data_IF_980329894574
#
_entry.id   IF_980329894574
#
_cell.length_a   1.000
_cell.length_b   1.000
_cell.length_c   1.000
_cell.angle_alpha   90.00
_cell.angle_beta   90.00
_cell.angle_gamma   90.00
#
_symmetry.space_group_name_H-M   'P 1'
#
loop_
_entity.id
_entity.type
_entity.pdbx_description
1 polymer ?
#
# COMPACT_ATOMS: atom_id res chain seq x y z
N UNK A 1 -17.05 -5.57 7.49
CA UNK A 1 -17.41 -6.51 8.64
C UNK A 1 -16.85 -6.87 9.69
N UNK A 2 -17.89 -6.45 10.88
CA UNK A 2 -16.74 -6.09 12.24
C UNK A 2 -16.06 -7.29 12.54
N UNK A 3 -14.85 -6.63 13.42
CA UNK A 3 -13.78 -7.84 12.87
C UNK A 3 -13.63 -8.26 14.47
N UNK A 4 -13.70 -9.42 14.71
CA UNK A 4 -13.64 -10.33 16.29
C UNK A 4 -12.15 -9.67 16.78
N UNK A 5 -12.84 -9.21 18.05
CA UNK A 5 -12.36 -8.53 19.19
C UNK A 5 -11.11 -9.42 19.33
N UNK A 6 -9.99 -9.27 19.98
CA UNK A 6 -9.20 -10.09 20.59
C UNK A 6 -8.07 -8.96 21.63
N UNK A 7 -8.46 -9.78 22.72
CA UNK A 7 -7.61 -8.71 23.92
C UNK A 7 -5.98 -9.20 23.62
N UNK A 8 -5.07 -8.38 24.29
CA UNK A 8 -3.62 -9.02 23.94
C UNK A 8 -3.29 -10.47 24.37
N UNK A 9 -3.74 -11.21 25.39
CA UNK A 9 -3.41 -12.73 25.57
C UNK A 9 -3.87 -13.46 25.04
N UNK A 10 -4.98 -12.92 23.72
CA UNK A 10 -5.71 -13.69 22.62
C UNK A 10 -5.04 -13.85 21.52
N UNK A 11 -4.13 -13.06 21.18
CA UNK A 11 -3.39 -12.99 19.37
C UNK A 11 -2.48 -13.69 19.59
N UNK A 12 -2.01 -14.02 18.39
CA UNK A 12 -1.67 -15.72 17.73
C UNK A 12 -0.46 -14.77 17.03
N UNK A 13 1.13 -15.49 16.96
CA UNK A 13 2.00 -15.46 16.41
C UNK A 13 1.91 -15.59 15.03
N UNK A 14 2.59 -14.52 13.92
CA UNK A 14 2.21 -14.04 12.42
C UNK A 14 0.82 -13.83 12.25
N UNK A 15 0.27 -13.43 12.86
CA UNK A 15 -1.28 -12.66 12.25
C UNK A 15 -1.56 -11.15 12.35
N UNK A 16 -2.14 -10.57 11.53
CA UNK A 16 -2.42 -9.29 11.83
C UNK A 16 -4.14 -8.63 12.60
N UNK A 17 -3.48 -7.55 13.09
CA UNK A 17 -4.36 -6.99 14.63
C UNK A 17 -4.81 -5.24 13.65
N UNK A 18 -5.79 -5.33 13.72
CA UNK A 18 -6.28 -3.50 14.18
C UNK A 18 -5.76 -2.98 15.87
N UNK A 19 -5.00 -2.04 15.64
CA UNK A 19 -4.88 -1.71 17.43
C UNK A 19 -5.97 -0.89 18.32
N UNK A 20 -6.39 -1.30 19.06
CA UNK A 20 -7.59 -0.12 19.99
C UNK A 20 -6.98 -0.26 20.83
N UNK A 21 -7.09 1.16 21.39
CA UNK A 21 -6.29 1.49 22.63
C UNK A 21 -7.40 2.17 23.67
N UNK A 22 -7.07 1.69 25.08
CA UNK A 22 -7.79 2.33 26.39
C UNK A 22 -6.85 2.68 26.94
N UNK A 23 -6.80 3.82 27.70
CA UNK A 23 -5.42 4.11 28.61
C UNK A 23 -5.93 5.05 29.58
N UNK A 24 -5.11 5.44 30.35
CA UNK A 24 -5.19 6.19 32.03
C UNK A 24 -5.73 7.98 31.39
N UNK A 25 -5.01 8.26 29.89
CA UNK A 25 -4.72 9.38 29.61
C UNK A 25 -5.85 9.88 28.87
N UNK A 26 -7.03 8.93 29.16
CA UNK A 26 -8.38 9.69 28.55
C UNK A 26 -8.80 8.77 27.19
N UNK A 27 -8.44 8.23 26.80
CA UNK A 27 -7.89 7.42 25.40
C UNK A 27 -9.35 5.77 25.75
N UNK A 28 -10.15 5.99 25.34
CA UNK A 28 -11.28 4.95 25.64
C UNK A 28 -11.70 4.50 24.53
N UNK A 29 -11.12 2.50 23.71
CA UNK A 29 -11.37 1.84 22.88
C UNK A 29 -10.89 2.79 21.62
N UNK A 30 -9.72 3.91 21.75
CA UNK A 30 -9.58 4.89 20.13
C UNK A 30 -8.90 3.95 19.23
N UNK A 31 -9.42 3.75 18.29
CA UNK A 31 -9.26 3.24 17.11
C UNK A 31 -7.68 3.66 16.90
N UNK A 32 -6.50 3.38 16.61
CA UNK A 32 -5.39 3.94 15.71
C UNK A 32 -5.50 3.60 14.38
N UNK A 33 -6.06 3.00 13.89
CA UNK A 33 -5.71 2.72 12.36
C UNK A 33 -4.63 1.90 11.56
N UNK A 34 -4.15 1.53 12.93
CA UNK A 34 -2.69 0.91 12.72
C UNK A 34 -2.62 -1.18 12.53
N UNK A 35 -2.52 -1.26 11.62
CA UNK A 35 -2.49 -2.53 11.52
C UNK A 35 -0.85 -3.32 12.25
N UNK A 36 -0.98 -3.90 12.17
CA UNK A 36 0.39 -4.61 12.85
C UNK A 36 0.33 -6.27 12.89
N UNK A 37 1.90 -6.46 13.14
CA UNK A 37 2.09 -8.12 13.12
C UNK A 37 2.46 -8.59 14.30
N UNK A 38 1.98 -9.48 14.65
CA UNK A 38 2.42 -10.49 16.50
C UNK A 38 3.55 -11.14 15.57
N UNK A 39 4.92 -10.91 16.16
CA UNK A 39 6.00 -11.33 16.35
C UNK A 39 7.10 -11.66 17.07
N UNK A 40 6.04 -12.86 18.07
CA UNK A 40 6.42 -13.55 19.29
C UNK A 40 5.54 -12.85 20.11
N UNK A 41 6.55 -13.21 21.85
CA UNK A 41 6.04 -12.87 22.79
C UNK A 41 7.49 -12.73 23.75
N UNK A 42 6.85 -11.64 24.85
CA UNK A 42 7.88 -11.61 25.91
C UNK A 42 7.34 -12.06 27.01
N UNK A 43 7.57 -13.28 27.29
CA UNK A 43 6.55 -14.07 28.52
C UNK A 43 5.12 -13.35 27.63
N UNK A 44 3.81 -12.96 28.60
CA UNK A 44 2.59 -12.79 27.95
C UNK A 44 2.65 -11.86 27.10
N UNK A 45 3.50 -11.21 27.04
CA UNK A 45 3.17 -9.48 26.18
C UNK A 45 3.54 -9.91 24.51
N UNK A 46 2.27 -9.48 23.31
CA UNK A 46 3.36 -9.64 22.58
C UNK A 46 3.89 -8.52 21.89
N UNK A 47 4.99 -9.18 21.26
CA UNK A 47 5.48 -8.40 20.73
C UNK A 47 4.98 -8.08 19.24
N UNK A 48 4.97 -6.21 18.62
CA UNK A 48 4.47 -6.18 17.59
C UNK A 48 5.16 -5.59 16.19
N UNK A 49 4.96 -5.48 15.17
CA UNK A 49 5.70 -5.37 14.14
C UNK A 49 4.37 -4.22 13.38
N UNK A 50 4.83 -2.67 13.58
CA UNK A 50 3.74 -2.25 12.32
C UNK A 50 4.05 -2.22 11.02
N UNK A 51 2.96 -2.58 10.47
CA UNK A 51 2.60 -2.83 8.98
C UNK A 51 2.31 -1.31 7.95
N UNK A 52 0.95 -1.20 8.40
CA UNK A 52 0.26 0.13 7.62
C UNK A 52 -0.32 0.22 8.30
N UNK A 53 -1.18 1.85 7.47
CA UNK A 53 -2.42 2.20 8.13
C UNK A 53 -3.56 1.32 7.76
N UNK A 54 -5.08 0.78 8.04
CA UNK A 54 -5.88 0.50 7.74
C UNK A 54 -6.74 1.13 6.42
N UNK A 55 -6.41 2.57 6.04
CA UNK A 55 -7.07 2.75 4.32
C UNK A 55 -5.39 2.58 3.24
N UNK A 56 -4.39 1.82 3.82
CA UNK A 56 -4.03 1.40 3.03
C UNK A 56 -3.50 0.14 2.85
N UNK A 57 -5.11 -0.56 2.32
CA UNK A 57 -5.52 -2.05 2.24
C UNK A 57 -6.08 -1.74 0.93
N UNK A 58 -5.65 -2.74 0.07
CA UNK A 58 -6.24 -2.91 -1.32
C UNK A 58 -6.74 -4.06 -0.99
N UNK A 59 -8.78 -4.23 -0.85
CA UNK A 59 -9.32 -5.14 -0.81
C UNK A 59 -9.97 -5.90 -2.12
N UNK A 60 -9.09 -7.04 -2.41
CA UNK A 60 -9.23 -7.94 -3.44
C UNK A 60 -10.37 -8.99 -2.93
N UNK A 61 -10.87 -9.19 -4.13
CA UNK A 61 -12.14 -10.29 -3.30
C UNK A 61 -11.94 -11.70 -3.14
N UNK A 62 -10.23 -12.14 -3.19
CA UNK A 62 -10.49 -13.44 -2.34
C UNK A 62 -8.98 -12.76 -1.50
N UNK A 63 -8.41 -11.85 -1.16
CA UNK A 63 -7.49 -11.48 0.38
C UNK A 63 -7.46 -9.70 -0.01
N UNK A 64 -7.18 -9.73 1.41
CA UNK A 64 -6.51 -8.28 1.64
C UNK A 64 -5.18 -8.30 1.60
N UNK A 65 -4.79 -6.85 0.63
CA UNK A 65 -3.16 -6.79 0.24
C UNK A 65 -2.86 -5.29 0.82
N UNK A 66 -1.51 -5.82 1.73
CA UNK A 66 -1.19 -4.62 2.24
C UNK A 66 -0.25 -3.87 1.41
N UNK A 67 -0.10 -2.63 2.63
CA UNK A 67 0.58 -2.02 1.34
C UNK A 67 2.31 -2.02 1.72
N UNK A 68 2.64 -3.28 2.60
CA UNK A 68 4.15 -3.63 2.77
C UNK A 68 4.28 -4.79 1.52
N UNK A 69 3.04 -5.03 1.56
CA UNK A 69 3.07 -6.45 0.51
C UNK A 69 3.35 -5.74 -1.26
N UNK A 70 2.28 -5.00 -0.87
CA UNK A 70 2.68 -4.04 -2.74
C UNK A 70 4.01 -3.57 -3.04
N UNK A 71 4.65 -3.14 -1.45
CA UNK A 71 5.30 -2.46 -1.79
C UNK A 71 6.54 -3.44 -2.15
N UNK A 72 6.79 -4.81 -1.48
CA UNK A 72 7.79 -5.81 -2.08
C UNK A 72 7.27 -6.27 -3.77
N UNK A 73 6.34 -6.39 -3.67
CA UNK A 73 5.48 -6.97 -5.55
C UNK A 73 6.74 -5.60 -5.76
N UNK A 74 6.13 -4.19 -5.96
CA UNK A 74 6.69 -3.52 -6.91
C UNK A 74 8.27 -3.48 -7.08
N UNK A 75 8.85 -3.77 -5.67
CA UNK A 75 10.64 -4.07 -5.46
C UNK A 75 11.13 -4.89 -5.73
N UNK A 76 10.55 -6.30 -5.85
CA UNK A 76 10.96 -7.47 -7.34
C UNK A 76 11.04 -7.43 -8.10
N UNK A 77 9.60 -6.43 -8.77
CA UNK A 77 9.76 -6.01 -10.62
C UNK A 77 10.76 -5.19 -10.63
N UNK A 78 11.05 -4.57 -10.00
CA UNK A 78 11.79 -3.62 -10.22
C UNK A 78 13.47 -3.82 -10.06
N UNK A 79 13.68 -4.54 -9.06
CA UNK A 79 14.93 -5.62 -9.41
C UNK A 79 15.03 -6.73 -10.40
N UNK A 80 14.11 -7.33 -10.94
CA UNK A 80 13.59 -8.81 -11.62
C UNK A 80 14.18 -7.58 -13.22
N UNK A 81 13.58 -6.49 -13.50
CA UNK A 81 13.51 -5.65 -14.92
C UNK A 81 14.82 -4.84 -14.81
N UNK A 82 15.55 -4.82 -13.24
CA UNK A 82 16.72 -3.55 -13.29
C UNK A 82 16.46 -1.91 -13.59
N UNK A 83 15.22 -1.36 -13.18
CA UNK A 83 15.01 -0.38 -13.28
C UNK A 83 14.59 0.27 -11.53
N UNK A 84 13.73 1.65 -12.01
CA UNK A 84 13.54 1.90 -10.59
C UNK A 84 12.45 2.57 -10.99
N UNK A 85 10.69 2.79 -10.23
CA UNK A 85 10.02 4.33 -10.32
C UNK A 85 10.39 4.93 -9.41
N UNK A 86 9.98 6.17 -9.63
CA UNK A 86 10.39 7.45 -8.64
C UNK A 86 8.98 7.16 -8.04
N UNK A 87 8.12 6.53 -8.03
CA UNK A 87 6.52 7.05 -7.17
C UNK A 87 5.43 5.94 -8.11
N UNK A 88 4.87 5.29 -7.09
CA UNK A 88 3.99 4.03 -7.38
C UNK A 88 2.63 4.45 -6.01
N UNK A 89 1.66 4.47 -6.78
CA UNK A 89 0.31 3.86 -6.43
C UNK A 89 -0.71 2.75 -6.43
N UNK A 90 -1.62 2.20 -5.76
CA UNK A 90 -3.07 1.27 -6.43
C UNK A 90 -3.80 1.56 -5.81
N UNK A 91 -4.47 0.78 -6.42
CA UNK A 91 -6.29 0.86 -6.00
C UNK A 91 -6.47 0.00 -6.73
N UNK A 92 -7.86 -0.70 -6.41
CA UNK A 92 -8.48 -1.99 -6.88
C UNK A 92 -9.66 -1.23 -7.77
N UNK A 93 -10.26 -1.92 -8.75
CA UNK A 93 -11.19 -1.86 -9.27
C UNK A 93 -11.66 -2.74 -9.98
N UNK A 94 -12.92 -2.91 -10.43
CA UNK A 94 -13.30 -4.33 -11.16
C UNK A 94 -12.51 -6.21 -10.81
N UNK A 95 -12.44 -5.48 -9.04
CA UNK A 95 -12.02 -6.82 -8.75
C UNK A 95 -10.93 -7.39 -8.86
N UNK A 96 -9.78 -6.51 -9.59
CA UNK A 96 -8.43 -6.14 -10.10
C UNK A 96 -6.87 -5.19 -8.83
N UNK A 97 -6.09 -5.16 -8.68
CA UNK A 97 -5.10 -4.44 -8.84
C UNK A 97 -4.41 -3.45 -9.55
N UNK A 98 -5.09 -2.45 -9.43
CA UNK A 98 -4.35 -1.36 -10.87
C UNK A 98 -3.61 -0.52 -10.08
N UNK A 99 -2.34 -0.31 -10.71
CA UNK A 99 -1.46 0.78 -10.76
C UNK A 99 -0.82 1.61 -11.32
N UNK A 100 -0.95 2.64 -10.37
CA UNK A 100 -0.55 4.30 -11.04
C UNK A 100 1.08 4.37 -10.42
N UNK A 101 1.99 4.48 -11.60
CA UNK A 101 2.95 4.31 -11.73
C UNK A 101 4.23 5.77 -12.18
N UNK A 102 5.13 6.21 -11.85
CA UNK A 102 6.05 7.01 -12.50
C UNK A 102 7.52 6.77 -12.29
N UNK A 103 7.74 6.27 -14.08
CA UNK A 103 9.02 5.76 -13.93
C UNK A 103 10.31 6.91 -13.65
N UNK A 104 11.30 6.84 -13.39
CA UNK A 104 12.49 7.42 -13.16
C UNK A 104 12.79 7.98 -14.61
N UNK A 105 13.39 6.93 -15.12
CA UNK A 105 13.70 7.20 -16.66
C UNK A 105 13.03 7.40 -17.50
N UNK A 106 13.10 8.11 -18.42
CA UNK A 106 12.20 8.36 -19.37
C UNK A 106 12.23 6.77 -20.58
N UNK A 107 13.43 6.00 -21.36
CA UNK A 107 13.34 5.28 -21.82
C UNK A 107 12.94 3.80 -20.78
N UNK A 108 11.94 3.95 -20.06
CA UNK A 108 11.16 2.65 -19.08
C UNK A 108 11.43 0.93 -19.64
N UNK A 109 11.74 0.39 -19.13
CA UNK A 109 11.97 -0.74 -20.60
C UNK A 109 10.24 -1.50 -19.70
N UNK A 110 9.46 -1.01 -20.41
CA UNK A 110 7.80 -1.35 -19.87
C UNK A 110 7.54 -3.12 -20.36
N UNK A 111 8.10 -4.00 -21.23
CA UNK A 111 7.70 -4.88 -21.76
C UNK A 111 8.35 -6.12 -20.28
N UNK A 112 9.41 -5.59 -20.00
CA UNK A 112 10.48 -6.46 -19.28
C UNK A 112 9.67 -6.06 -17.48
N UNK A 113 9.36 -4.90 -17.58
CA UNK A 113 9.22 -5.01 -16.42
C UNK A 113 7.43 -5.18 -15.72
N UNK A 114 6.40 -5.44 -17.24
CA UNK A 114 5.54 -5.73 -16.86
C UNK A 114 5.41 -7.56 -16.78
N UNK A 115 6.24 -8.30 -17.41
CA UNK A 115 6.45 -9.75 -17.25
C UNK A 115 7.10 -9.60 -15.68
N UNK A 116 7.91 -9.38 -14.98
CA UNK A 116 8.24 -9.24 -13.78
C UNK A 116 7.59 -9.19 -12.87
N UNK A 117 6.11 -7.89 -13.27
CA UNK A 117 5.66 -7.51 -12.48
C UNK A 117 4.13 -8.86 -12.16
N UNK A 118 4.00 -9.44 -13.43
CA UNK A 118 3.00 -10.04 -13.77
C UNK A 118 3.13 -11.68 -12.90
N UNK A 119 4.52 -11.99 -12.89
CA UNK A 119 5.08 -13.14 -12.67
C UNK A 119 4.79 -12.97 -10.59
N UNK A 120 5.62 -11.72 -10.24
CA UNK A 120 5.46 -11.50 -8.85
C UNK A 120 3.96 -11.22 -8.38
N UNK A 121 3.17 -10.89 -9.21
CA UNK A 121 1.85 -10.83 -8.62
C UNK A 121 1.04 -12.07 -8.54
N UNK A 122 0.72 -13.23 -9.76
CA UNK A 122 0.76 -14.36 -9.97
C UNK A 122 1.31 -15.41 -8.51
N UNK A 123 2.83 -14.93 -8.07
CA UNK A 123 3.08 -15.87 -7.07
C UNK A 123 2.36 -15.59 -5.47
N UNK A 124 1.62 -14.78 -5.38
CA UNK A 124 0.98 -13.81 -4.50
C UNK A 124 -0.57 -13.85 -4.73
N UNK A 125 -0.83 -14.47 -6.01
CA UNK A 125 -2.21 -15.14 -5.99
C UNK A 125 -3.50 -13.27 -6.57
N UNK A 126 -2.51 -12.69 -6.85
CA UNK A 126 -3.39 -11.01 -7.20
C UNK A 126 -3.17 -10.73 -8.55
N UNK A 127 -4.83 -10.49 -8.49
CA UNK A 127 -4.96 -10.06 -10.02
C UNK A 127 -4.93 -9.13 -10.60
N UNK A 128 -4.09 -8.56 -11.98
CA UNK A 128 -3.21 -7.54 -12.17
C UNK A 128 -4.65 -6.90 -12.96
N UNK A 129 -5.30 -5.97 -12.95
CA UNK A 129 -6.20 -4.94 -13.99
C UNK A 129 -5.08 -3.92 -14.81
N UNK A 130 -5.22 -2.81 -14.86
CA UNK A 130 -4.57 -1.80 -15.23
C UNK A 130 -3.08 -1.14 -14.53
N UNK A 131 -2.50 -0.46 -15.61
CA UNK A 131 -0.94 0.07 -14.89
C UNK A 131 -1.14 1.50 -16.00
N UNK A 132 -1.37 2.60 -15.48
CA UNK A 132 -1.27 3.77 -15.40
C UNK A 132 -0.39 5.10 -15.19
N UNK A 133 -0.18 4.98 -16.59
CA UNK A 133 1.63 5.75 -16.82
C UNK A 133 1.65 7.25 -16.01
N UNK A 134 2.28 7.72 -15.58
CA UNK A 134 2.48 9.45 -15.17
C UNK A 134 3.16 9.60 -15.70
N UNK A 135 3.14 11.46 -16.05
CA UNK A 135 4.06 11.97 -16.55
C UNK A 135 4.91 12.52 -14.94
N UNK A 136 6.18 13.14 -15.22
CA UNK A 136 7.02 14.27 -14.13
C UNK A 136 6.46 14.61 -13.28
N UNK A 137 5.34 15.28 -13.39
CA UNK A 137 4.66 16.17 -12.77
C UNK A 137 3.25 15.95 -11.78
N UNK A 138 3.25 14.79 -11.93
CA UNK A 138 1.90 14.07 -11.17
C UNK A 138 2.77 14.26 -9.62
N UNK A 139 3.67 13.44 -9.42
CA UNK A 139 3.85 13.29 -7.68
C UNK A 139 4.03 15.18 -7.25
N UNK A 140 4.50 15.77 -8.08
CA UNK A 140 4.59 17.30 -7.48
C UNK A 140 3.47 18.10 -7.74
N UNK A 141 2.62 17.71 -8.25
CA UNK A 141 1.33 18.37 -8.18
C UNK A 141 0.60 18.18 -6.94
N UNK A 142 0.74 16.18 -6.41
CA UNK A 142 0.12 15.51 -5.64
C UNK A 142 0.46 16.39 -4.34
N UNK A 143 1.71 16.98 -4.04
CA UNK A 143 2.50 17.57 -2.90
C UNK A 143 2.22 18.71 -2.90
N UNK A 144 1.97 19.60 -4.17
CA UNK A 144 1.35 21.03 -3.86
C UNK A 144 -0.10 21.47 -3.35
N UNK A 145 -0.93 20.37 -3.77
CA UNK A 145 -1.95 19.94 -3.65
C UNK A 145 -2.44 19.96 -2.25
N UNK A 146 -1.30 19.06 -1.45
CA UNK A 146 -1.44 19.31 0.17
C UNK A 146 -0.92 20.05 0.89
N UNK A 147 0.06 20.59 0.10
CA UNK A 147 0.75 22.34 0.86
C UNK A 147 -0.81 23.35 0.65
N UNK A 148 -1.15 23.00 -0.37
CA UNK A 148 -2.56 24.31 -0.02
C UNK A 148 -3.39 24.07 1.04
N UNK A 149 -2.97 23.09 1.05
CA UNK A 149 -4.32 22.88 2.30
C UNK A 149 -3.77 23.04 3.85
N UNK A 150 -2.53 23.84 3.90
CA UNK A 150 -2.36 23.97 5.14
C UNK A 150 -1.25 22.94 6.15
N UNK A 151 -1.26 22.00 4.90
CA UNK A 151 0.19 21.03 5.82
C UNK A 151 1.61 21.69 5.61
N UNK A 152 2.10 21.15 6.60
CA UNK A 152 3.67 21.40 6.63
C UNK A 152 4.35 20.32 5.41
N UNK A 153 5.61 20.69 4.42
CA UNK A 153 6.20 19.46 4.23
C UNK A 153 6.68 18.41 5.10
N UNK A 154 7.10 18.68 6.22
CA UNK A 154 7.30 17.79 7.04
C UNK A 154 6.41 16.45 7.60
N UNK A 155 4.89 16.82 6.91
CA UNK A 155 3.96 16.18 7.66
C UNK A 155 3.28 15.50 6.41
N UNK A 156 3.81 15.88 4.55
CA UNK A 156 3.19 15.05 4.48
C UNK A 156 3.38 13.91 3.93
N UNK A 157 2.30 13.26 4.22
CA UNK A 157 2.67 11.64 3.28
C UNK A 157 1.62 11.49 1.92
N UNK A 158 2.31 10.95 1.11
CA UNK A 158 1.26 10.30 -0.10
C UNK A 158 0.97 9.18 0.03
N UNK A 159 -0.48 9.21 -0.09
CA UNK A 159 -0.97 7.29 -0.06
C UNK A 159 -0.62 6.63 -0.37
N UNK A 160 -0.02 5.21 -0.62
CA UNK A 160 0.02 4.23 -1.44
C UNK A 160 -1.11 3.87 -2.02
N UNK A 161 -2.06 3.71 -1.29
CA UNK A 161 -3.39 3.00 -1.83
C UNK A 161 -4.22 4.42 -1.98
N UNK A 162 -4.64 4.28 -3.02
CA UNK A 162 -5.85 5.43 -3.50
C UNK A 162 -7.04 5.22 -3.82
N UNK A 163 -8.15 5.44 -3.92
CA UNK A 163 -9.60 5.42 -4.13
C UNK A 163 -10.01 4.77 -5.79
N UNK A 164 -9.35 5.84 -6.83
CA UNK A 164 -9.38 5.66 -8.13
C UNK A 164 -8.42 6.15 -8.66
N UNK A 165 -8.42 5.54 -10.04
CA UNK A 165 -7.37 6.33 -11.19
C UNK A 165 -7.52 7.81 -10.91
N UNK A 166 -6.00 8.26 -11.01
CA UNK A 166 -6.31 9.83 -11.37
C UNK A 166 -6.19 9.88 -12.86
N UNK A 167 -7.11 10.67 -12.97
CA UNK A 167 -7.81 11.46 -14.96
C UNK A 167 -6.59 12.53 -15.05
N UNK A 168 -6.38 13.18 -14.52
CA UNK A 168 -5.15 14.37 -14.75
C UNK A 168 -3.80 13.68 -14.71
N UNK A 169 -2.91 13.95 -16.05
CA UNK A 169 -1.15 13.27 -15.68
C UNK A 169 -1.39 12.22 -16.11
N UNK A 170 -2.32 11.13 -16.35
CA UNK A 170 -1.83 10.15 -16.99
C UNK A 170 -1.47 10.17 -18.45
N UNK A 171 -0.24 10.13 -19.08
CA UNK A 171 0.38 9.41 -19.92
C UNK A 171 0.25 8.31 -20.90
N UNK A 172 0.08 7.23 -20.31
CA UNK A 172 -0.03 6.00 -20.97
C UNK A 172 -0.75 4.94 -19.98
N UNK A 173 -1.73 4.54 -20.92
CA UNK A 173 -2.46 2.87 -19.99
C UNK A 173 -2.16 1.76 -20.73
N UNK A 174 -1.33 0.86 -19.84
CA UNK A 174 -0.86 -0.68 -19.89
C UNK A 174 -2.52 -1.32 -19.50
N UNK A 175 -2.90 -2.12 -20.21
CA UNK A 175 -3.89 -3.71 -19.86
C UNK A 175 -2.84 -4.42 -19.42
N UNK A 176 -3.46 -5.13 -18.34
CA UNK A 176 -1.78 -6.83 -17.86
C UNK A 176 -2.88 -7.74 -18.06
#
# INVERSE_FOLDING_TARGET
>A
SEGKRAAAWEVKDGEYYEIILTNYSGLYRYNLHDIVRICGFMGMTPKIEFCCKTIEICHLPNRDLYAFELSELIENAEKEAGVLLSFYQAFVAEDKLNLVLQPYEQNFPWEKFKQALQKAAQERGVALGKIYVMDKGYRTALFEAQMTHGRSIQTIKLPTVIKAAPHDYVNKIYEM
#
